data_IF_630472462764
#
_entry.id   IF_630472462764
#
_cell.length_a   1.000
_cell.length_b   1.000
_cell.length_c   1.000
_cell.angle_alpha   90.00
_cell.angle_beta   90.00
_cell.angle_gamma   90.00
#
_symmetry.space_group_name_H-M   'P 1'
#
loop_
_entity.id
_entity.type
_entity.pdbx_description
1 polymer ?
#
# COMPACT_ATOMS: atom_id res chain seq x y z
N UNK A 1 1.54 -5.84 -10.30
CA UNK A 1 2.62 -5.32 -10.48
C UNK A 1 3.44 -5.32 -9.63
N UNK A 2 5.00 -5.57 -10.27
CA UNK A 2 5.86 -5.45 -9.27
C UNK A 2 7.22 -4.20 -9.80
N UNK A 3 7.39 -3.69 -9.03
CA UNK A 3 8.68 -1.95 -9.54
C UNK A 3 9.30 -2.12 -8.38
N UNK A 4 10.48 -1.76 -9.08
CA UNK A 4 11.83 -1.19 -8.05
C UNK A 4 11.95 0.45 -8.05
N UNK A 5 12.09 0.79 -6.94
CA UNK A 5 11.98 2.23 -6.67
C UNK A 5 13.42 2.79 -5.91
N UNK A 6 14.93 2.66 -6.03
CA UNK A 6 15.42 3.24 -5.48
C UNK A 6 16.19 2.04 -4.51
N UNK A 7 16.02 0.48 -4.91
CA UNK A 7 16.31 -0.73 -4.67
C UNK A 7 14.53 -1.08 -3.44
N UNK A 8 14.06 -0.25 -3.01
CA UNK A 8 12.97 -1.15 -2.49
C UNK A 8 11.91 -1.26 -3.58
N UNK A 9 11.17 -2.82 -3.53
CA UNK A 9 9.74 -3.08 -4.46
C UNK A 9 8.88 -3.08 -3.88
N UNK A 10 8.21 -2.15 -4.83
CA UNK A 10 6.62 -1.78 -4.97
C UNK A 10 6.37 -3.24 -5.37
N UNK A 11 4.86 -3.43 -4.99
CA UNK A 11 3.84 -4.62 -5.32
C UNK A 11 2.89 -4.22 -5.33
N UNK A 12 2.26 -3.92 -6.40
CA UNK A 12 0.45 -3.37 -6.13
C UNK A 12 -0.59 -4.96 -7.23
N UNK A 13 -1.57 -5.10 -6.22
CA UNK A 13 -2.19 -5.90 -6.80
C UNK A 13 -3.57 -5.60 -6.49
N UNK A 14 -4.86 -5.58 -7.11
CA UNK A 14 -6.10 -5.45 -7.15
C UNK A 14 -6.61 -6.87 -6.99
N UNK A 15 -7.57 -7.05 -6.08
CA UNK A 15 -8.32 -8.71 -5.84
C UNK A 15 -9.47 -8.13 -5.53
N UNK A 16 -10.33 -8.66 -6.39
CA UNK A 16 -12.00 -8.23 -6.23
C UNK A 16 -12.44 -9.91 -5.97
N UNK A 17 -13.58 -9.50 -4.78
CA UNK A 17 -14.12 -10.44 -3.57
C UNK A 17 -13.39 -11.32 -2.16
N UNK A 18 -12.42 -9.99 -1.80
CA UNK A 18 -11.50 -10.03 -1.19
C UNK A 18 -11.62 -9.29 -0.06
N UNK A 19 -11.41 -10.02 1.29
CA UNK A 19 -11.33 -9.57 2.94
C UNK A 19 -10.25 -8.99 3.11
N UNK A 20 -10.44 -7.45 4.09
CA UNK A 20 -9.02 -6.63 4.62
C UNK A 20 -8.33 -8.15 5.12
N UNK A 21 -8.38 -9.35 6.08
CA UNK A 21 -7.95 -9.97 6.44
C UNK A 21 -7.13 -11.20 5.80
N UNK A 22 -7.91 -10.92 4.49
CA UNK A 22 -6.60 -12.05 3.68
C UNK A 22 -5.75 -10.91 3.01
N UNK A 23 -6.02 -9.56 2.96
CA UNK A 23 -4.72 -8.18 2.42
C UNK A 23 -4.00 -8.76 3.51
N UNK A 24 -4.48 -8.69 4.58
CA UNK A 24 -3.00 -8.52 5.82
C UNK A 24 -2.70 -9.79 5.68
N UNK A 25 -3.33 -11.52 5.92
CA UNK A 25 -2.02 -12.23 5.63
C UNK A 25 -1.22 -12.35 4.35
N UNK A 26 -1.58 -11.56 3.38
CA UNK A 26 -0.98 -11.41 2.17
C UNK A 26 0.54 -10.25 2.27
N UNK A 27 -0.49 -9.40 2.70
CA UNK A 27 1.59 -8.15 3.42
C UNK A 27 2.42 -8.84 4.12
N UNK A 28 1.55 -9.71 5.34
CA UNK A 28 2.82 -10.25 6.38
C UNK A 28 3.41 -11.34 5.60
N UNK A 29 2.89 -11.90 4.77
CA UNK A 29 4.31 -13.19 4.01
C UNK A 29 4.91 -12.18 2.72
N UNK A 30 4.48 -11.25 2.22
CA UNK A 30 5.08 -10.43 1.72
C UNK A 30 6.00 -9.71 2.05
N UNK A 31 5.97 -9.21 3.22
CA UNK A 31 6.90 -8.44 4.38
C UNK A 31 7.69 -9.19 4.83
N UNK A 32 7.78 -10.58 5.04
CA UNK A 32 8.48 -11.98 5.49
C UNK A 32 9.37 -12.23 4.38
N UNK A 33 8.82 -12.67 3.59
CA UNK A 33 9.73 -12.81 2.39
C UNK A 33 11.01 -11.12 1.41
N UNK A 34 10.52 -10.60 1.67
CA UNK A 34 11.07 -9.59 0.87
C UNK A 34 10.83 -8.40 2.17
N UNK A 35 11.81 -8.17 3.00
CA UNK A 35 11.96 -6.86 3.85
C UNK A 35 12.39 -5.76 3.09
N UNK A 36 12.75 -5.81 2.00
CA UNK A 36 12.68 -4.04 0.70
C UNK A 36 11.70 -3.65 0.30
N UNK A 37 10.59 -4.68 0.45
CA UNK A 37 9.33 -4.37 0.05
C UNK A 37 7.83 -3.67 0.40
N UNK A 38 7.59 -2.75 0.01
CA UNK A 38 6.46 -2.16 -0.35
C UNK A 38 5.22 -2.87 -1.06
N UNK A 39 4.20 -3.33 -0.15
CA UNK A 39 2.56 -4.06 -1.08
C UNK A 39 1.94 -2.65 -0.58
N UNK A 40 0.95 -2.54 -1.67
CA UNK A 40 -0.31 -2.32 -1.74
C UNK A 40 -1.16 -3.18 -2.45
N UNK A 41 -2.37 -3.50 -1.42
CA UNK A 41 -2.94 -4.50 -2.08
C UNK A 41 -4.43 -4.18 -2.28
N UNK A 42 -5.19 -4.04 -2.99
CA UNK A 42 -6.74 -3.08 -3.09
C UNK A 42 -7.43 -4.67 -3.08
N UNK A 43 -8.45 -4.92 -2.01
CA UNK A 43 -9.23 -5.72 -2.18
C UNK A 43 -10.99 -5.18 -2.07
N UNK A 44 -11.29 -5.91 -3.05
CA UNK A 44 -12.99 -5.27 -2.61
C UNK A 44 -13.86 -6.50 -2.25
N UNK A 45 -14.72 -6.15 -1.98
CA UNK A 45 -15.91 -7.30 -1.35
C UNK A 45 -16.87 -6.64 -2.13
N UNK A 46 -17.31 -6.09 -3.22
CA UNK A 46 -18.31 -5.59 -3.64
C UNK A 46 -18.98 -4.48 -3.14
N UNK A 47 -19.41 -4.60 -1.72
CA UNK A 47 -19.93 -3.69 -1.00
C UNK A 47 -18.85 -2.50 -0.53
N UNK A 48 -18.02 -2.70 -0.11
CA UNK A 48 -16.52 -1.81 0.18
C UNK A 48 -14.97 -2.24 -0.31
N UNK A 49 -14.22 -1.07 -0.77
CA UNK A 49 -13.38 -1.49 -1.22
C UNK A 49 -12.33 -0.70 0.18
N UNK A 50 -11.27 -1.76 0.41
CA UNK A 50 -10.13 -1.13 0.89
C UNK A 50 -8.68 -1.52 1.21
N UNK A 51 -7.83 -0.75 0.90
CA UNK A 51 -6.91 -0.56 0.58
C UNK A 51 -5.94 -1.39 1.92
N UNK A 52 -4.70 -1.97 2.34
CA UNK A 52 -3.75 -2.22 2.82
C UNK A 52 -2.57 -1.91 2.23
N UNK A 53 -1.51 -1.33 3.24
CA UNK A 53 -0.22 -1.46 2.69
C UNK A 53 0.39 -1.13 3.53
N UNK A 54 1.56 -2.26 3.32
CA UNK A 54 2.69 -2.89 4.01
C UNK A 54 3.76 -2.57 3.78
N UNK A 55 5.07 -2.10 4.80
CA UNK A 55 6.02 -1.79 4.72
C UNK A 55 6.57 -2.69 5.53
N UNK A 56 7.95 -3.43 4.61
CA UNK A 56 8.97 -4.28 4.85
C UNK A 56 10.07 -3.26 5.62
N UNK A 57 10.62 -4.18 6.74
CA UNK A 57 10.79 -3.84 7.94
C UNK A 57 12.51 -2.87 7.31
N UNK A 58 13.05 -2.89 6.20
CA UNK A 58 14.11 -2.09 5.37
C UNK A 58 13.71 -1.07 4.71
N UNK A 59 12.51 -1.18 4.29
CA UNK A 59 11.81 -0.53 3.66
C UNK A 59 11.64 1.22 4.95
N UNK A 60 11.05 0.47 5.71
CA UNK A 60 10.42 1.10 6.79
C UNK A 60 12.02 2.21 7.69
N UNK A 61 12.78 1.02 8.25
CA UNK A 61 14.38 1.85 8.48
C UNK A 61 14.52 2.76 7.48
N UNK A 62 14.35 2.60 6.35
CA UNK A 62 14.55 3.89 5.64
C UNK A 62 13.28 5.20 5.51
N UNK A 63 12.50 4.96 6.79
CA UNK A 63 11.69 5.88 6.55
C UNK A 63 10.59 6.22 6.17
N UNK A 64 9.83 5.33 5.48
CA UNK A 64 9.08 5.04 4.39
C UNK A 64 7.71 4.53 5.59
N UNK A 65 7.02 4.73 5.47
CA UNK A 65 5.89 4.52 6.86
C UNK A 65 4.47 4.24 5.78
N UNK A 66 4.01 3.12 6.47
CA UNK A 66 2.49 2.55 5.82
C UNK A 66 1.35 3.48 5.84
N UNK A 67 1.46 3.91 7.21
CA UNK A 67 0.26 4.71 7.43
C UNK A 67 0.44 6.18 6.78
N UNK A 68 1.13 6.41 6.58
CA UNK A 68 1.24 8.05 5.45
C UNK A 68 1.38 7.20 4.27
N UNK A 69 1.93 6.45 3.50
CA UNK A 69 1.18 5.81 1.82
C UNK A 69 0.01 5.90 1.78
N UNK A 70 -0.57 4.74 2.53
CA UNK A 70 -2.13 4.47 2.65
C UNK A 70 -2.71 5.92 2.60
N UNK A 71 -2.52 6.52 3.12
CA UNK A 71 -3.07 8.27 3.66
C UNK A 71 -3.40 8.68 2.03
N UNK A 72 -2.22 9.01 1.61
CA UNK A 72 -2.07 9.55 0.38
C UNK A 72 -2.71 9.05 -1.04
N UNK A 73 -2.18 8.07 -0.99
CA UNK A 73 -3.18 6.78 -2.11
C UNK A 73 -4.66 6.70 -2.00
N UNK A 74 -5.14 6.63 -0.89
CA UNK A 74 -6.40 6.87 -0.47
C UNK A 74 -7.26 7.88 -0.46
N UNK A 75 -6.47 8.95 -0.50
CA UNK A 75 -7.18 10.26 -0.63
C UNK A 75 -7.39 10.50 -2.19
N UNK A 76 -6.50 9.83 -3.17
CA UNK A 76 -6.31 10.19 -5.03
C UNK A 76 -8.21 9.39 -5.21
N UNK A 77 -8.61 8.26 -4.18
CA UNK A 77 -9.82 7.62 -4.64
C UNK A 77 -11.04 7.99 -3.29
N UNK A 78 -10.69 9.60 -2.94
CA UNK A 78 -11.72 9.52 -1.95
C UNK A 78 -11.74 9.05 -0.57
N UNK A 79 -11.04 8.62 -0.13
CA UNK A 79 -10.63 7.33 0.67
C UNK A 79 -10.21 7.62 2.02
N UNK A 80 -10.05 7.82 3.04
CA UNK A 80 -9.35 7.65 3.96
C UNK A 80 -9.05 6.33 4.88
N UNK A 81 -7.98 6.55 5.65
CA UNK A 81 -7.14 5.36 6.80
C UNK A 81 -5.92 6.25 7.40
N UNK A 82 -5.74 4.54 7.92
CA UNK A 82 -4.31 4.95 9.25
C UNK A 82 -3.98 3.44 9.61
N UNK A 83 -3.10 3.38 10.51
CA UNK A 83 -2.41 2.18 10.84
C UNK A 83 -1.38 2.23 11.68
N UNK A 84 -0.48 1.57 11.95
CA UNK A 84 0.96 1.54 11.85
C UNK A 84 1.85 1.66 10.78
N UNK A 85 3.14 1.97 11.42
CA UNK A 85 4.02 2.71 10.46
C UNK A 85 4.62 1.68 9.79
N UNK A 86 4.50 0.06 10.02
CA UNK A 86 4.78 -1.09 8.97
C UNK A 86 3.48 -1.60 8.80
N UNK A 87 2.13 -1.32 8.89
CA UNK A 87 1.08 -2.04 8.01
C UNK A 87 0.05 -0.96 8.37
N UNK A 88 -0.84 -0.61 7.18
CA UNK A 88 -2.07 0.35 7.28
C UNK A 88 -3.32 -0.15 6.55
N UNK A 89 -4.21 0.49 7.03
CA UNK A 89 -5.31 0.15 6.10
C UNK A 89 -5.94 1.14 5.61
N UNK A 90 -6.97 1.78 4.41
CA UNK A 90 -7.69 2.24 4.36
C UNK A 90 -8.94 2.19 3.47
N UNK A 91 -10.24 2.79 3.23
CA UNK A 91 -11.38 2.92 2.88
C UNK A 91 -10.99 3.04 1.65
N UNK A 92 -11.68 3.10 0.70
CA UNK A 92 -11.90 3.50 -1.04
C UNK A 92 -13.05 4.02 -1.33
N UNK A 93 -13.05 5.08 -1.48
CA UNK A 93 -14.46 5.37 -1.88
C UNK A 93 -15.28 5.28 -3.08
N UNK A 94 -14.17 6.24 -4.02
CA UNK A 94 -14.24 5.57 -5.79
C UNK A 94 -13.38 4.53 -6.18
N UNK A 95 -14.13 3.52 -6.48
CA UNK A 95 -13.74 2.76 -7.07
C UNK A 95 -13.23 3.27 -8.50
N UNK A 96 -13.77 3.69 -9.70
CA UNK A 96 -12.74 4.16 -10.85
C UNK A 96 -11.79 4.44 -10.22
N UNK A 97 -11.29 5.32 -9.43
CA UNK A 97 -10.34 5.91 -9.30
C UNK A 97 -8.80 4.81 -8.63
N UNK A 98 -9.38 3.86 -8.95
CA UNK A 98 -8.33 2.45 -7.64
C UNK A 98 -7.33 2.35 -9.06
N UNK A 99 -7.37 2.76 -10.17
CA UNK A 99 -6.14 2.63 -11.11
C UNK A 99 -5.36 3.29 -10.68
N UNK A 100 -5.73 5.06 -10.76
CA UNK A 100 -5.05 6.03 -10.62
C UNK A 100 -4.61 6.11 -8.89
N UNK A 101 -5.03 5.44 -8.44
CA UNK A 101 -4.39 5.07 -7.05
C UNK A 101 -3.28 4.17 -6.98
N UNK A 102 -3.24 2.95 -7.48
CA UNK A 102 -2.62 1.83 -7.60
C UNK A 102 -0.86 2.63 -8.45
N UNK A 103 -1.40 3.84 -9.76
CA UNK A 103 -0.42 4.42 -10.84
C UNK A 103 0.02 5.34 -9.41
N UNK A 104 -0.16 5.87 -8.92
CA UNK A 104 0.40 7.02 -7.63
C UNK A 104 1.49 6.29 -7.04
N UNK A 105 1.30 5.14 -6.67
CA UNK A 105 1.55 4.61 -4.96
C UNK A 105 3.34 4.52 -5.53
N UNK A 106 3.65 4.11 -6.98
CA UNK A 106 4.87 4.44 -7.06
C UNK A 106 5.38 6.03 -7.04
N UNK A 107 4.64 7.01 -7.68
CA UNK A 107 5.62 8.51 -7.05
C UNK A 107 5.30 8.34 -5.63
N UNK A 108 4.23 7.81 -4.95
CA UNK A 108 4.17 8.40 -3.58
C UNK A 108 5.51 7.76 -3.00
N UNK A 109 5.89 6.39 -3.20
CA UNK A 109 6.86 5.76 -2.60
C UNK A 109 8.49 6.56 -2.65
N UNK A 110 8.26 6.94 -4.16
CA UNK A 110 9.70 7.32 -4.51
C UNK A 110 9.57 8.70 -3.28
N UNK A 111 8.27 9.98 -3.39
CA UNK A 111 8.66 10.98 -2.77
C UNK A 111 8.91 10.70 -1.81
N UNK A 112 8.12 9.80 -0.58
CA UNK A 112 8.54 9.48 0.86
C UNK A 112 9.60 8.96 1.07
N UNK A 113 10.39 8.14 -0.30
CA UNK A 113 11.76 7.58 0.04
C UNK A 113 12.87 8.96 0.36
N UNK A 114 12.74 10.09 -0.83
CA UNK A 114 13.16 11.29 -1.48
C UNK A 114 12.90 12.07 0.57
N UNK A 115 11.86 12.11 0.85
CA UNK A 115 11.40 13.16 2.19
C UNK A 115 12.70 12.06 3.31
N UNK A 116 12.32 10.89 3.52
CA UNK A 116 13.16 10.25 4.06
C UNK A 116 14.37 10.30 4.42
N UNK A 117 15.26 10.14 3.27
CA UNK A 117 16.94 10.14 3.36
C UNK A 117 17.66 11.97 3.28
#
# INVERSE_FOLDING_TARGET
NAIEVDGVRIVTVYLNGTTPDTLRSMMDKLRDKEPNAVGALIGTDGSKTTLAVGVGKNALARGLKAGALVKQIAAIAGGNGGGKPDFAMAGIRDTSKIDDALNAVEGIVKENLEKAN
#
